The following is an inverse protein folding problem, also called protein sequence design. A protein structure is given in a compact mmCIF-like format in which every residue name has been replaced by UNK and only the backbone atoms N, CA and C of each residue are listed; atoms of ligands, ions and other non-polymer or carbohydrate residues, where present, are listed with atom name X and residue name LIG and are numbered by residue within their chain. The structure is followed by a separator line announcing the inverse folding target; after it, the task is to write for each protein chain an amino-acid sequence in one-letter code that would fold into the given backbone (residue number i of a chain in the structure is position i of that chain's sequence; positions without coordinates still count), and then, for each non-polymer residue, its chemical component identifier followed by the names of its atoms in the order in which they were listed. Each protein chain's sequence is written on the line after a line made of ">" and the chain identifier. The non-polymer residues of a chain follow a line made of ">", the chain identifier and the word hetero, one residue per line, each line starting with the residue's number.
data_IF_142730285464
#
_entry.id   IF_142730285464
#
_cell.length_a   1.000
_cell.length_b   1.000
_cell.length_c   1.000
_cell.angle_alpha   90.00
_cell.angle_beta   90.00
_cell.angle_gamma   90.00
#
_symmetry.space_group_name_H-M   'P 1'
#
loop_
_entity.id
_entity.type
_entity.pdbx_description
1 polymer ?
#
# COMPACT_ATOMS: atom_id res chain seq x y z
N UNK A 1 -1.36 17.06 9.03
CA UNK A 1 0.08 17.55 9.06
C UNK A 1 -0.37 18.03 7.54
N UNK A 2 0.23 19.50 7.09
CA UNK A 2 -0.12 19.61 6.05
C UNK A 2 1.34 19.02 4.87
N UNK A 3 2.63 18.59 5.29
CA UNK A 3 3.18 17.76 4.86
C UNK A 3 3.21 16.14 4.89
N UNK A 4 1.94 15.69 5.57
CA UNK A 4 1.90 13.93 5.41
C UNK A 4 0.75 13.81 4.66
N UNK A 5 0.50 12.65 3.91
CA UNK A 5 -0.39 12.14 3.28
C UNK A 5 -1.67 11.48 4.11
N UNK A 6 -2.83 11.28 3.48
CA UNK A 6 -3.44 10.34 4.63
C UNK A 6 -3.27 8.55 4.44
N UNK A 7 -2.08 8.52 3.54
CA UNK A 7 -1.33 7.14 3.54
C UNK A 7 -0.89 7.01 4.82
N UNK A 8 0.33 7.99 5.39
CA UNK A 8 1.38 8.44 6.55
C UNK A 8 0.64 8.30 7.63
N UNK A 9 -0.45 9.49 7.51
CA UNK A 9 -1.38 9.69 8.88
C UNK A 9 -2.22 8.04 9.07
N UNK A 10 -2.65 7.32 8.25
CA UNK A 10 -3.15 6.14 8.46
C UNK A 10 -1.72 4.93 9.23
N UNK A 11 -0.75 5.03 8.92
CA UNK A 11 0.15 4.46 9.30
C UNK A 11 0.68 4.86 10.83
N UNK A 12 0.92 6.02 10.97
CA UNK A 12 0.88 6.33 12.12
C UNK A 12 0.05 6.03 13.59
N UNK A 13 -1.56 5.89 12.68
CA UNK A 13 -2.68 5.49 13.84
C UNK A 13 -2.33 4.08 13.90
N UNK A 14 -2.05 3.72 12.72
CA UNK A 14 -1.90 1.93 12.78
C UNK A 14 -0.88 1.76 13.86
N UNK A 15 0.42 2.19 14.03
CA UNK A 15 1.37 1.97 14.98
C UNK A 15 0.75 2.65 16.27
N UNK A 16 0.05 3.11 16.37
CA UNK A 16 -0.18 3.92 17.97
C UNK A 16 -1.34 3.23 18.08
N UNK A 17 -2.11 2.07 17.74
CA UNK A 17 -3.23 1.37 18.02
C UNK A 17 -3.00 -0.28 18.29
N UNK A 18 -1.21 -0.38 17.92
CA UNK A 18 -1.14 -1.29 17.20
C UNK A 18 -1.36 -2.46 16.59
N UNK A 19 -2.03 -1.69 15.38
CA UNK A 19 -2.85 -2.57 14.54
C UNK A 19 -2.45 -3.83 13.94
N UNK A 20 -3.00 -5.11 14.06
CA UNK A 20 -2.47 -5.92 13.15
C UNK A 20 -2.47 -6.09 11.71
N UNK A 21 -3.04 -4.91 10.98
CA UNK A 21 -3.11 -4.94 9.36
C UNK A 21 -3.32 -3.47 9.18
N UNK A 22 -2.97 -2.56 7.94
CA UNK A 22 -3.74 -1.81 7.15
C UNK A 22 -4.60 -2.34 6.25
N UNK A 23 -5.75 -1.61 5.82
CA UNK A 23 -6.43 -2.51 4.83
C UNK A 23 -6.99 -0.80 3.65
N UNK A 24 -5.82 -0.99 2.81
CA UNK A 24 -6.46 -0.11 1.57
C UNK A 24 -7.43 -0.20 0.62
N UNK A 25 -8.32 0.37 0.43
CA UNK A 25 -9.28 -0.02 -0.45
C UNK A 25 -9.22 0.99 -1.18
N UNK A 26 -8.78 0.28 -2.78
CA UNK A 26 -8.70 0.66 -4.41
C UNK A 26 -9.57 0.68 -5.05
N UNK A 27 -9.62 1.39 -6.19
CA UNK A 27 -10.65 0.60 -7.31
C UNK A 27 -9.53 0.06 -8.53
N UNK A 28 -8.94 -0.86 -8.04
CA UNK A 28 -7.80 -2.16 -8.16
C UNK A 28 -7.82 -2.85 -7.66
N UNK A 29 -7.54 -4.42 -8.28
CA UNK A 29 -7.80 -5.66 -7.47
C UNK A 29 -6.60 -6.26 -6.40
N UNK A 30 -5.33 -5.48 -6.68
CA UNK A 30 -4.27 -5.05 -5.94
C UNK A 30 -2.96 -4.02 -6.57
N UNK A 31 -1.93 -4.58 -6.07
CA UNK A 31 -0.66 -4.09 -6.71
C UNK A 31 -0.62 -4.19 -8.09
N UNK A 32 0.11 -3.81 -8.92
CA UNK A 32 0.58 -4.59 -10.53
C UNK A 32 1.83 -3.80 -10.63
N UNK A 33 2.12 -4.49 -11.68
CA UNK A 33 4.09 -3.85 -12.10
C UNK A 33 3.56 -2.98 -12.62
N UNK A 34 2.24 -2.71 -13.28
CA UNK A 34 2.74 -1.51 -13.88
C UNK A 34 0.80 -0.67 -13.91
N UNK A 35 0.38 0.29 -14.73
CA UNK A 35 -1.07 0.55 -14.18
C UNK A 35 -2.24 -0.41 -15.41
N UNK A 36 -2.78 -0.74 -14.93
CA UNK A 36 -3.64 -2.36 -15.60
C UNK A 36 -4.90 -0.96 -16.49
N UNK A 37 -5.14 -0.28 -16.37
CA UNK A 37 -5.44 0.53 -16.90
C UNK A 37 -5.15 0.95 -18.43
N UNK A 38 -3.93 1.26 -18.27
CA UNK A 38 -2.91 1.36 -19.60
C UNK A 38 -2.22 -0.09 -20.51
N UNK A 39 -2.09 -0.81 -19.54
CA UNK A 39 -1.83 -1.98 -19.93
C UNK A 39 -2.45 -3.10 -19.96
N UNK A 40 -3.46 -3.79 -20.42
CA UNK A 40 -4.31 -4.98 -20.57
C UNK A 40 -3.19 -6.23 -19.91
N UNK A 41 -1.28 -6.29 -20.14
CA UNK A 41 -0.67 -7.04 -19.45
C UNK A 41 -0.42 -6.97 -18.10
N UNK A 42 -0.98 -6.18 -17.54
CA UNK A 42 -0.43 -5.55 -16.02
C UNK A 42 -0.49 -7.06 -15.13
N UNK A 43 0.70 -7.20 -14.66
CA UNK A 43 0.45 -8.71 -13.78
C UNK A 43 0.23 -8.05 -12.33
N UNK A 44 -0.70 -8.82 -11.61
CA UNK A 44 -0.99 -8.46 -9.92
C UNK A 44 0.09 -9.21 -9.17
N UNK A 45 0.60 -8.55 -7.74
CA UNK A 45 1.18 -9.49 -6.86
C UNK A 45 0.00 -10.21 -5.85
N UNK A 46 0.74 -11.18 -5.83
CA UNK A 46 0.08 -11.67 -4.55
C UNK A 46 0.50 -11.11 -3.20
N UNK A 47 1.47 -10.93 -3.46
CA UNK A 47 2.71 -10.89 -1.96
C UNK A 47 3.56 -10.07 -2.77
N UNK A 48 4.16 -9.04 -1.59
CA UNK A 48 5.33 -8.19 -2.32
C UNK A 48 5.83 -7.41 -0.84
N UNK A 49 7.39 -7.47 -0.23
CA UNK A 49 7.74 -7.25 0.51
C UNK A 49 8.03 -5.49 0.23
N UNK A 50 7.64 -4.59 1.78
CA UNK A 50 7.92 -3.17 1.32
C UNK A 50 9.42 -2.41 0.85
N UNK A 51 10.26 -3.79 0.57
CA UNK A 51 11.43 -3.19 -0.05
C UNK A 51 11.32 -3.55 -1.51
N UNK A 52 10.33 -4.66 -2.00
CA UNK A 52 9.83 -4.61 -3.58
C UNK A 52 9.25 -3.47 -4.14
N UNK A 53 8.42 -3.25 -3.41
CA UNK A 53 6.92 -1.95 -3.07
C UNK A 53 8.42 -0.21 -3.36
N UNK A 54 9.41 -0.19 -2.82
CA UNK A 54 10.21 0.84 -2.36
C UNK A 54 11.03 0.74 -3.93
N UNK A 55 11.53 -0.35 -4.14
CA UNK A 55 12.55 -0.62 -5.09
C UNK A 55 12.01 -0.42 -6.78
N UNK A 56 10.98 -1.00 -6.52
CA UNK A 56 10.16 -1.21 -8.48
C UNK A 56 9.34 0.09 -8.78
N UNK A 57 9.00 1.03 -7.23
CA UNK A 57 8.38 2.52 -7.41
C UNK A 57 6.99 2.03 -7.75
N UNK A 58 6.41 0.84 -6.85
CA UNK A 58 5.17 0.65 -6.92
C UNK A 58 4.54 1.86 -6.51
N UNK A 59 3.17 2.32 -6.92
CA UNK A 59 2.38 3.43 -6.21
C UNK A 59 1.38 2.96 -5.39
N UNK A 60 1.75 2.01 -4.19
CA UNK A 60 0.95 1.66 -3.29
C UNK A 60 0.63 2.45 -2.16
N UNK A 61 1.34 3.59 -1.64
CA UNK A 61 1.97 4.23 -0.48
C UNK A 61 2.75 5.26 -1.01
N UNK A 62 2.92 6.61 -0.10
CA UNK A 62 4.13 6.74 0.11
C UNK A 62 5.18 6.43 0.73
N UNK A 63 6.13 6.69 0.26
CA UNK A 63 7.61 6.15 0.49
C UNK A 63 7.93 6.55 2.56
N UNK A 64 7.38 7.56 2.84
CA UNK A 64 7.47 7.66 4.77
C UNK A 64 6.11 6.69 4.81
N UNK A 65 5.54 6.62 4.62
CA UNK A 65 4.15 5.32 5.29
C UNK A 65 4.83 4.43 4.98
N UNK A 66 5.37 3.88 3.82
CA UNK A 66 5.77 2.65 3.81
C UNK A 66 7.29 2.04 4.70
N UNK A 67 7.81 3.20 5.00
CA UNK A 67 9.19 2.87 5.80
C UNK A 67 8.50 3.02 7.28
N UNK A 68 7.02 3.58 7.98
CA UNK A 68 6.82 3.61 8.87
C UNK A 68 6.38 2.37 9.08
N UNK A 69 5.43 1.77 8.17
CA UNK A 69 4.64 0.51 8.18
C UNK A 69 6.00 -1.15 8.21
N UNK A 70 7.04 -0.39 7.63
CA UNK A 70 7.96 -1.53 7.47
C UNK A 70 8.53 -1.71 9.43
N UNK A 71 9.03 -0.60 9.48
CA UNK A 71 9.38 -0.56 10.89
C UNK A 71 8.62 -0.88 12.13
N UNK A 72 7.11 -0.82 12.26
CA UNK A 72 6.93 -1.42 13.04
C UNK A 72 5.92 -2.89 12.47
N UNK A 73 6.52 -3.42 11.82
CA UNK A 73 5.65 -5.05 11.29
C UNK A 73 4.23 -4.61 11.05
N UNK A 74 3.99 -3.49 10.39
CA UNK A 74 2.72 -3.67 9.90
C UNK A 74 2.41 -3.93 8.87
N UNK A 75 1.44 -4.91 8.04
CA UNK A 75 0.98 -5.80 7.07
C UNK A 75 0.26 -4.54 6.26
N UNK A 76 0.17 -4.38 4.69
CA UNK A 76 -0.89 -3.67 4.45
C UNK A 76 -1.38 -4.72 3.36
N UNK A 77 -2.81 -4.56 3.41
CA UNK A 77 -4.00 -5.44 2.61
C UNK A 77 -4.42 -4.51 1.20
N UNK A 78 -4.14 -4.55 0.23
CA UNK A 78 -4.26 -3.67 -0.49
C UNK A 78 -5.87 -4.63 -1.16
N UNK A 79 -7.20 -4.00 -1.77
CA UNK A 79 -8.04 -4.61 -2.04
C UNK A 79 -9.19 -3.65 -3.37
N UNK A 80 -9.56 -4.27 -3.97
CA UNK A 80 -10.63 -3.45 -4.54
C UNK A 80 -12.11 -3.60 -3.84
N UNK A 81 -12.30 -2.09 -3.07
CA UNK A 81 -13.53 -1.85 -2.62
C UNK A 81 -14.47 -1.60 -3.50
N UNK A 82 -14.81 -1.72 -4.90
CA UNK A 82 -15.97 -2.03 -5.67
C UNK A 82 -15.93 -3.33 -6.15
N UNK A 83 -14.89 -4.40 -5.98
CA UNK A 83 -15.19 -5.79 -6.40
C UNK A 83 -16.44 -6.51 -5.54
N UNK A 84 -17.47 -7.28 -5.48
CA UNK A 84 -17.99 -8.22 -4.93
C UNK A 84 -17.56 -9.28 -4.72
#
# INVERSE_FOLDING_TARGET
>A
NPFFSTDTAAALRAAEIEADAILMAKRVDGVYDCDPRKNPDATLFDKLSFIDVINRGLAVMDSTAASLCMDNDIPIVVFNLLRD
#
